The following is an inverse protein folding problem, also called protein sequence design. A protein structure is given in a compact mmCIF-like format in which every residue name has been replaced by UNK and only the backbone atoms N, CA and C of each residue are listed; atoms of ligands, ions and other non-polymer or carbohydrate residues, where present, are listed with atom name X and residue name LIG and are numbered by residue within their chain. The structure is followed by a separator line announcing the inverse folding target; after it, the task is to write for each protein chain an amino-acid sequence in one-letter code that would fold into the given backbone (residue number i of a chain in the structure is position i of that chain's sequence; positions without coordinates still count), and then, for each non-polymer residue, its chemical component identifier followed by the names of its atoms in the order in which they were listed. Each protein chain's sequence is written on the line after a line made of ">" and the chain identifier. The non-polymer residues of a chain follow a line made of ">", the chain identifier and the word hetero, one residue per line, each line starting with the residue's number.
data_IF_570373099190
#
_entry.id   IF_570373099190
#
_cell.length_a   1.000
_cell.length_b   1.000
_cell.length_c   1.000
_cell.angle_alpha   90.00
_cell.angle_beta   90.00
_cell.angle_gamma   90.00
#
_symmetry.space_group_name_H-M   'P 1'
#
loop_
_entity.id
_entity.type
_entity.pdbx_description
1 polymer ?
#
# COMPACT_ATOMS: atom_id res chain seq x y z
N UNK A 1 -1.85 -23.40 0.05
CA UNK A 1 -0.46 -23.23 1.44
C UNK A 1 -0.87 -21.50 1.02
N UNK A 2 -0.63 -20.89 2.68
CA UNK A 2 -0.50 -19.10 2.30
C UNK A 2 1.23 -19.61 2.64
N UNK A 3 1.63 -18.12 1.66
CA UNK A 3 3.14 -18.17 2.04
C UNK A 3 3.71 -17.93 3.03
N UNK A 4 5.11 -18.90 3.34
CA UNK A 4 5.84 -18.08 4.73
C UNK A 4 6.50 -17.07 4.59
N UNK A 5 6.87 -16.54 6.10
CA UNK A 5 8.11 -15.90 6.42
C UNK A 5 9.45 -15.54 5.25
N UNK A 6 9.70 -16.84 4.89
CA UNK A 6 10.48 -17.26 3.68
C UNK A 6 10.32 -16.66 2.18
N UNK A 7 9.24 -16.74 2.05
CA UNK A 7 8.94 -16.06 0.39
C UNK A 7 8.66 -14.42 0.53
N UNK A 8 8.63 -13.59 1.28
CA UNK A 8 8.53 -12.44 1.50
C UNK A 8 9.98 -11.91 1.50
N UNK A 9 10.84 -12.43 2.03
CA UNK A 9 12.09 -11.82 2.36
C UNK A 9 12.56 -12.38 0.52
N UNK A 10 12.39 -13.23 -0.18
CA UNK A 10 12.86 -14.28 -1.80
C UNK A 10 12.36 -12.35 -2.28
N UNK A 11 11.53 -11.99 -2.34
CA UNK A 11 10.80 -11.20 -3.23
C UNK A 11 11.34 -9.51 -2.89
N UNK A 12 12.42 -9.34 -1.59
CA UNK A 12 13.09 -8.74 -1.70
C UNK A 12 14.23 -8.40 -2.87
N UNK A 13 14.40 -9.36 -3.50
CA UNK A 13 15.72 -9.64 -4.45
C UNK A 13 15.25 -9.63 -6.09
N UNK A 14 14.14 -9.86 -5.87
CA UNK A 14 13.18 -9.92 -7.68
C UNK A 14 12.30 -8.62 -8.13
N UNK A 15 13.42 -8.31 -8.94
CA UNK A 15 12.74 -6.84 -9.67
C UNK A 15 11.24 -6.42 -10.31
N UNK A 16 10.67 -5.86 -10.13
CA UNK A 16 9.19 -5.50 -10.49
C UNK A 16 9.41 -5.76 -12.16
N UNK A 17 8.20 -6.65 -12.57
CA UNK A 17 8.66 -6.64 -13.89
C UNK A 17 8.53 -5.86 -14.91
N UNK A 18 8.89 -6.11 -16.22
CA UNK A 18 9.57 -5.56 -17.29
C UNK A 18 8.23 -4.87 -17.86
N UNK A 19 8.11 -3.81 -18.73
CA UNK A 19 7.13 -3.31 -19.24
C UNK A 19 6.39 -4.46 -20.60
N UNK A 20 7.72 -5.12 -20.91
CA UNK A 20 6.75 -6.46 -22.20
C UNK A 20 5.81 -7.39 -21.65
N UNK A 21 5.67 -7.51 -20.77
CA UNK A 21 4.66 -8.75 -19.85
C UNK A 21 3.43 -7.92 -20.43
N UNK A 22 2.72 -8.96 -20.66
CA UNK A 22 1.17 -9.02 -20.64
C UNK A 22 0.47 -7.67 -19.50
N UNK A 23 -0.60 -7.67 -19.86
CA UNK A 23 -1.50 -6.65 -18.86
C UNK A 23 -2.30 -7.75 -17.85
N UNK A 24 -2.50 -8.57 -18.78
CA UNK A 24 -3.38 -9.44 -18.60
C UNK A 24 -3.42 -10.75 -18.34
N UNK A 25 -3.09 -11.90 -16.81
CA UNK A 25 -2.43 -12.64 -16.70
C UNK A 25 -3.46 -14.03 -17.12
N UNK A 26 -2.88 -14.62 -17.55
CA UNK A 26 -3.07 -16.53 -17.63
C UNK A 26 -4.71 -16.98 -17.02
N UNK A 27 -4.61 -16.31 -15.83
CA UNK A 27 -5.66 -16.78 -14.93
C UNK A 27 -6.89 -15.48 -14.65
N UNK A 28 -6.69 -14.44 -15.55
CA UNK A 28 -7.45 -13.29 -15.57
C UNK A 28 -9.07 -13.71 -15.93
N UNK A 29 -9.94 -13.64 -15.34
CA UNK A 29 -11.30 -13.95 -15.29
C UNK A 29 -12.31 -12.19 -15.33
N UNK A 30 -12.63 -11.86 -16.51
CA UNK A 30 -13.05 -11.02 -17.30
C UNK A 30 -14.61 -10.80 -16.28
N UNK A 31 -15.19 -11.65 -15.37
CA UNK A 31 -16.44 -11.45 -15.56
C UNK A 31 -16.27 -11.00 -14.02
N UNK A 32 -15.03 -11.75 -13.31
CA UNK A 32 -14.87 -11.87 -11.93
C UNK A 32 -14.09 -10.94 -11.32
N UNK A 33 -13.22 -9.85 -12.21
CA UNK A 33 -12.98 -8.39 -12.30
C UNK A 33 -13.48 -7.58 -12.09
N UNK A 34 -14.85 -7.99 -13.44
CA UNK A 34 -15.94 -6.68 -13.59
C UNK A 34 -17.00 -6.52 -11.64
N UNK A 35 -17.21 -8.19 -11.33
CA UNK A 35 -17.53 -7.95 -10.12
C UNK A 35 -16.76 -7.14 -9.03
N UNK A 36 -15.61 -7.18 -9.13
CA UNK A 36 -14.77 -6.36 -8.27
C UNK A 36 -14.67 -4.85 -8.18
N UNK A 37 -15.01 -4.69 -9.97
CA UNK A 37 -15.63 -3.10 -10.05
C UNK A 37 -16.65 -3.11 -9.65
N UNK A 38 -17.65 -3.44 -9.99
CA UNK A 38 -19.27 -3.40 -9.50
C UNK A 38 -19.29 -2.92 -7.67
N UNK A 39 -18.37 -3.88 -6.88
CA UNK A 39 -17.84 -4.10 -5.20
C UNK A 39 -17.48 -2.69 -5.39
N UNK A 40 -16.47 -2.31 -6.06
CA UNK A 40 -15.25 -0.98 -5.47
C UNK A 40 -16.19 0.35 -5.91
N UNK A 41 -16.74 0.18 -6.89
CA UNK A 41 -17.97 1.53 -7.04
C UNK A 41 -19.02 1.52 -5.71
N UNK A 42 -19.54 0.59 -5.58
CA UNK A 42 -20.45 0.27 -4.48
C UNK A 42 -20.40 0.92 -3.09
N UNK A 43 -18.68 0.29 -2.99
CA UNK A 43 -18.37 1.09 -1.51
C UNK A 43 -17.22 2.18 -1.62
N UNK A 44 -17.12 2.58 -2.98
CA UNK A 44 -15.94 3.84 -3.02
C UNK A 44 -15.75 4.37 -2.14
N UNK A 45 -16.63 4.89 -1.16
CA UNK A 45 -16.31 5.84 0.08
C UNK A 45 -15.53 5.07 0.82
N UNK A 46 -15.82 4.13 1.24
CA UNK A 46 -15.54 2.77 2.26
C UNK A 46 -14.51 2.41 2.31
N UNK A 47 -13.95 2.77 0.65
CA UNK A 47 -12.74 2.07 0.32
C UNK A 47 -11.77 3.29 0.41
N UNK A 48 -12.06 4.55 0.09
CA UNK A 48 -11.26 5.89 -0.21
C UNK A 48 -10.62 6.08 1.44
N UNK A 49 -11.91 5.94 2.49
CA UNK A 49 -11.56 6.28 4.10
C UNK A 49 -10.61 5.07 4.71
N UNK A 50 -10.63 3.37 4.08
CA UNK A 50 -10.14 2.38 4.40
C UNK A 50 -8.80 2.50 3.57
N UNK A 51 -8.19 3.05 2.21
CA UNK A 51 -6.59 3.39 1.93
C UNK A 51 -6.46 4.52 2.73
N UNK A 52 -6.55 5.46 2.97
CA UNK A 52 -5.96 6.81 3.87
C UNK A 52 -5.72 6.26 5.00
N UNK A 53 -6.64 5.45 6.03
CA UNK A 53 -6.03 4.64 7.23
C UNK A 53 -4.92 4.21 6.94
N UNK A 54 -5.13 2.67 5.85
CA UNK A 54 -4.04 1.78 5.71
C UNK A 54 -2.63 2.38 5.28
N UNK A 55 -2.89 3.56 4.64
CA UNK A 55 -1.54 4.14 4.22
C UNK A 55 -0.95 5.22 5.29
N UNK A 56 -1.18 5.87 6.12
CA UNK A 56 -1.01 6.04 7.87
C UNK A 56 -0.31 4.65 7.84
N UNK A 57 -0.73 3.63 8.65
CA UNK A 57 -0.06 2.66 8.62
C UNK A 57 1.01 2.22 8.27
N UNK A 58 1.18 2.08 6.49
CA UNK A 58 2.68 1.67 5.85
C UNK A 58 3.46 2.89 5.57
N UNK A 59 3.29 3.98 6.22
CA UNK A 59 4.21 4.93 6.21
C UNK A 59 4.87 5.14 7.58
N UNK A 60 4.97 3.77 7.79
CA UNK A 60 5.48 3.23 9.30
C UNK A 60 7.05 2.72 8.18
N UNK A 61 6.56 2.15 6.93
CA UNK A 61 7.26 0.91 6.61
C UNK A 61 8.92 1.78 6.11
N UNK A 62 9.67 1.39 6.31
CA UNK A 62 11.02 2.14 5.57
C UNK A 62 11.19 2.14 3.81
N UNK A 63 11.03 1.16 3.36
CA UNK A 63 10.60 0.99 1.96
C UNK A 63 9.56 1.82 1.27
N UNK A 64 8.22 1.73 1.45
CA UNK A 64 7.81 2.91 1.49
C UNK A 64 7.73 4.40 1.45
N UNK A 65 8.69 4.78 2.75
CA UNK A 65 8.53 6.22 3.07
C UNK A 65 9.88 6.13 2.01
N UNK A 66 10.50 5.81 1.72
CA UNK A 66 11.67 5.96 1.06
C UNK A 66 11.67 6.22 -0.47
N UNK A 67 10.58 5.52 -1.23
CA UNK A 67 9.72 5.96 -2.09
C UNK A 67 9.29 7.26 -1.95
N UNK A 68 8.97 7.48 -0.92
CA UNK A 68 7.94 9.28 -0.89
C UNK A 68 9.42 9.99 -0.84
N UNK A 69 9.80 9.87 -0.28
CA UNK A 69 11.23 10.99 0.32
C UNK A 69 11.94 11.00 -0.86
N UNK A 70 12.85 10.27 -1.55
CA UNK A 70 13.84 10.27 -2.57
C UNK A 70 13.26 10.78 -3.93
N UNK A 71 11.92 10.51 -4.01
CA UNK A 71 11.61 10.54 -5.12
C UNK A 71 11.59 12.32 -5.55
N UNK A 72 11.25 12.89 -4.41
CA UNK A 72 11.18 14.75 -3.91
C UNK A 72 9.59 14.67 -4.92
N UNK A 73 8.92 13.85 -4.56
CA UNK A 73 7.26 13.76 -5.22
C UNK A 73 6.50 14.02 -4.23
N UNK A 74 6.67 14.03 -3.28
CA UNK A 74 6.41 14.14 -1.48
C UNK A 74 7.08 14.84 -0.41
N UNK A 75 8.44 15.26 -0.86
CA UNK A 75 9.20 16.25 -0.26
C UNK A 75 8.06 17.74 0.73
N UNK A 76 7.29 17.99 0.16
CA UNK A 76 6.40 19.45 0.92
C UNK A 76 5.10 18.67 0.47
N UNK A 77 4.23 19.61 1.65
CA UNK A 77 2.24 19.18 1.95
C UNK A 77 2.15 19.22 -0.14
N UNK A 78 2.05 20.26 -0.60
CA UNK A 78 2.11 20.44 -1.81
C UNK A 78 2.09 19.54 -2.94
N UNK A 79 3.46 18.79 -3.05
CA UNK A 79 3.72 17.94 -4.12
C UNK A 79 3.07 16.87 -3.46
N UNK A 80 3.17 16.82 -2.34
CA UNK A 80 2.57 15.24 -1.34
C UNK A 80 1.09 15.32 -2.26
N UNK A 81 0.08 16.53 -1.71
CA UNK A 81 -0.99 16.97 -2.26
C UNK A 81 -1.68 16.38 -3.41
N UNK A 82 -0.98 16.81 -4.54
CA UNK A 82 -0.92 16.58 -5.64
C UNK A 82 -0.76 15.00 -6.32
N UNK A 83 0.19 14.45 -5.75
CA UNK A 83 0.38 12.94 -5.80
C UNK A 83 -0.73 12.52 -5.12
N UNK A 84 -1.47 12.16 -4.41
CA UNK A 84 -2.41 11.95 -3.77
C UNK A 84 -3.96 12.14 -4.01
N UNK A 85 -3.38 13.08 -5.15
CA UNK A 85 -4.80 13.24 -5.96
C UNK A 85 -4.82 12.94 -7.35
N UNK A 86 -3.51 12.38 -7.93
CA UNK A 86 -3.21 11.65 -8.81
C UNK A 86 -3.49 10.29 -8.52
N UNK A 87 -2.72 9.75 -7.13
CA UNK A 87 -3.22 8.68 -7.51
C UNK A 87 -4.94 7.76 -6.69
N UNK A 88 -5.20 8.92 -6.47
CA UNK A 88 -6.79 8.30 -6.28
C UNK A 88 -7.56 8.76 -7.85
N UNK A 89 -7.37 9.69 -8.63
CA UNK A 89 -7.56 9.56 -10.30
C UNK A 89 -7.46 8.50 -10.53
N UNK A 90 -6.30 7.88 -10.21
CA UNK A 90 -5.72 6.58 -11.14
C UNK A 90 -6.70 5.63 -10.58
N UNK A 91 -6.69 5.36 -8.82
CA UNK A 91 -7.71 4.66 -8.45
C UNK A 91 -9.03 4.42 -9.11
N UNK A 92 -9.46 5.53 -9.15
CA UNK A 92 -11.03 5.88 -9.43
C UNK A 92 -11.30 5.43 -10.83
N UNK A 93 -10.92 5.67 -11.80
CA UNK A 93 -10.54 5.59 -13.08
C UNK A 93 -10.37 3.70 -12.81
N UNK A 94 -9.66 2.55 -12.57
CA UNK A 94 -9.39 1.91 -12.60
C UNK A 94 -10.97 1.28 -11.70
N UNK A 95 -11.36 1.45 -11.26
CA UNK A 95 -13.10 1.17 -10.68
C UNK A 95 -13.78 1.62 -11.19
N UNK A 96 -13.95 2.46 -12.34
CA UNK A 96 -15.09 3.16 -13.14
C UNK A 96 -14.86 2.74 -14.74
N UNK A 97 -13.88 2.90 -15.06
CA UNK A 97 -13.64 2.70 -16.64
C UNK A 97 -14.03 0.76 -16.66
N UNK A 98 -14.74 0.16 -17.49
CA UNK A 98 -14.59 -1.10 -17.92
C UNK A 98 -13.10 -1.82 -18.35
N UNK A 99 -12.83 -2.59 -17.19
CA UNK A 99 -11.45 -2.90 -17.49
C UNK A 99 -10.86 -2.98 -18.38
N UNK A 100 -11.47 -3.89 -19.92
CA UNK A 100 -11.02 -3.69 -21.28
C UNK A 100 -11.16 -2.60 -21.98
N UNK A 101 -11.33 -1.54 -20.98
CA UNK A 101 -11.58 -0.28 -22.51
C UNK A 101 -9.57 0.28 -22.10
N UNK A 102 -9.52 0.80 -23.40
CA UNK A 102 -7.50 0.85 -23.34
C UNK A 102 -7.87 2.69 -22.36
N UNK A 103 -8.34 3.19 -21.96
CA UNK A 103 -7.77 4.09 -20.75
C UNK A 103 -7.44 3.19 -19.76
N UNK A 104 -8.17 2.21 -18.90
CA UNK A 104 -7.69 1.61 -18.10
C UNK A 104 -6.32 0.53 -18.77
N UNK A 105 -6.12 0.23 -19.45
CA UNK A 105 -4.84 -0.17 -20.11
C UNK A 105 -4.06 0.84 -20.02
N UNK A 106 -3.77 1.73 -20.71
CA UNK A 106 -3.23 3.12 -20.62
C UNK A 106 -2.79 3.61 -19.19
N UNK A 107 -3.82 3.72 -18.35
CA UNK A 107 -3.58 4.05 -16.67
C UNK A 107 -2.45 3.24 -16.25
N UNK A 108 -2.62 2.15 -16.35
CA UNK A 108 -2.48 0.87 -15.31
C UNK A 108 -0.73 0.57 -16.25
N UNK A 109 -0.35 0.98 -17.42
CA UNK A 109 0.90 1.12 -17.88
C UNK A 109 1.55 2.00 -17.56
N UNK A 110 1.05 3.38 -17.85
CA UNK A 110 1.56 4.69 -17.23
C UNK A 110 2.23 4.54 -15.74
N UNK A 111 1.50 3.96 -14.90
CA UNK A 111 1.74 3.93 -13.65
C UNK A 111 2.64 2.49 -13.23
N UNK A 112 2.91 1.57 -14.21
CA UNK A 112 3.76 0.64 -13.97
C UNK A 112 5.10 1.50 -14.29
N UNK A 113 4.93 1.75 -15.39
CA UNK A 113 6.56 2.89 -15.97
C UNK A 113 7.04 3.61 -14.54
N UNK A 114 5.73 4.45 -14.49
CA UNK A 114 6.54 5.24 -13.09
C UNK A 114 7.16 4.69 -11.58
N UNK A 115 6.41 3.31 -11.54
CA UNK A 115 6.58 2.85 -10.20
C UNK A 115 8.02 1.83 -11.02
N UNK A 116 8.39 1.64 -12.18
CA UNK A 116 9.65 1.02 -12.71
C UNK A 116 10.66 1.99 -12.34
N UNK A 117 10.36 3.41 -12.81
CA UNK A 117 11.23 4.18 -13.05
C UNK A 117 11.91 4.50 -11.37
N UNK A 118 10.81 4.76 -9.96
CA UNK A 118 11.30 4.59 -8.80
C UNK A 118 12.36 3.60 -8.27
N UNK A 119 11.69 2.50 -8.70
CA UNK A 119 12.56 1.46 -8.46
C UNK A 119 14.18 0.87 -8.91
N UNK A 120 14.48 1.59 -10.51
CA UNK A 120 15.63 1.85 -10.92
C UNK A 120 16.37 2.98 -10.22
N UNK A 121 15.77 4.41 -9.82
CA UNK A 121 16.36 5.18 -9.78
C UNK A 121 16.59 5.11 -7.77
N UNK A 122 16.09 4.12 -6.78
CA UNK A 122 16.57 4.02 -5.78
C UNK A 122 17.39 3.07 -5.66
N UNK A 123 17.69 2.03 -6.98
CA UNK A 123 18.70 0.80 -6.60
C UNK A 123 20.29 1.46 -7.51
N UNK A 124 19.83 2.85 -7.98
CA UNK A 124 21.08 3.33 -8.91
C UNK A 124 21.61 4.08 -7.44
N UNK A 125 21.54 4.20 -6.30
CA UNK A 125 21.62 4.98 -5.04
C UNK A 125 22.87 3.83 -4.51
N UNK A 126 23.08 2.95 -4.43
CA UNK A 126 24.18 1.79 -4.35
C UNK A 126 25.52 2.13 -3.78
N UNK A 127 25.36 1.44 -2.62
CA UNK A 127 25.18 1.43 -1.18
C UNK A 127 24.84 2.22 -0.21
N UNK A 128 23.83 2.04 0.94
CA UNK A 128 23.50 3.09 1.30
C UNK A 128 24.36 4.53 1.76
N UNK A 129 23.72 5.60 1.19
CA UNK A 129 24.24 7.04 2.00
C UNK A 129 22.82 6.69 3.22
N UNK A 130 23.34 6.12 3.95
CA UNK A 130 24.10 6.75 5.34
C UNK A 130 23.27 7.72 5.79
N UNK A 131 23.12 8.02 7.54
CA UNK A 131 22.36 8.29 8.08
C UNK A 131 21.37 9.69 7.25
N UNK A 132 20.03 9.38 7.57
CA UNK A 132 18.84 9.86 7.39
C UNK A 132 18.59 10.52 6.07
N UNK A 133 17.93 9.92 5.00
CA UNK A 133 17.27 10.64 3.45
C UNK A 133 16.91 12.09 3.56
N UNK A 134 16.78 13.00 4.66
CA UNK A 134 16.43 13.97 5.16
C UNK A 134 17.59 14.66 4.22
N UNK A 135 17.86 14.89 3.11
CA UNK A 135 18.28 16.73 2.56
C UNK A 135 18.33 17.55 3.62
N UNK A 136 19.28 17.98 3.66
CA UNK A 136 19.45 19.26 4.55
C UNK A 136 17.98 20.96 4.36
N UNK A 137 18.24 20.42 3.02
CA UNK A 137 17.35 21.35 2.07
C UNK A 137 15.87 21.00 2.06
N UNK A 138 15.88 19.79 2.08
CA UNK A 138 14.68 18.83 2.36
C UNK A 138 13.81 18.50 3.83
N UNK A 139 15.05 19.06 4.57
CA UNK A 139 14.20 19.75 6.31
C UNK A 139 13.51 20.77 5.66
N UNK A 140 12.68 21.10 6.47
CA UNK A 140 12.05 22.66 7.17
C UNK A 140 12.87 22.29 8.35
N UNK A 141 13.41 23.34 7.78
CA UNK A 141 14.66 23.57 8.83
C UNK A 141 14.14 23.60 10.65
N UNK A 142 12.74 23.95 10.60
CA UNK A 142 11.53 24.09 11.48
C UNK A 142 10.19 23.11 12.03
N UNK A 143 10.33 21.96 11.14
CA UNK A 143 9.64 20.94 11.07
C UNK A 143 9.62 19.82 12.51
N UNK A 144 9.35 20.21 13.61
CA UNK A 144 9.76 19.41 14.60
C UNK A 144 8.75 18.13 14.69
N UNK A 145 8.35 17.13 14.57
CA UNK A 145 7.05 16.34 15.30
C UNK A 145 6.68 16.98 16.21
N UNK A 146 5.05 16.67 16.41
CA UNK A 146 4.26 17.19 18.04
C UNK A 146 4.15 16.27 18.60
N UNK A 147 4.95 16.76 19.18
CA UNK A 147 5.88 15.53 20.73
C UNK A 147 4.05 15.56 21.71
N UNK A 148 3.42 15.93 21.77
CA UNK A 148 1.60 15.55 22.26
C UNK A 148 1.18 14.64 21.50
N UNK A 149 1.12 15.03 20.01
CA UNK A 149 0.55 14.11 19.48
C UNK A 149 0.87 12.57 19.81
N UNK A 150 2.39 12.51 19.22
CA UNK A 150 3.39 11.13 19.15
C UNK A 150 3.03 10.88 20.56
N UNK A 151 2.80 11.43 21.67
CA UNK A 151 2.58 11.31 23.22
C UNK A 151 1.31 10.43 23.00
N UNK A 152 0.24 11.50 22.69
CA UNK A 152 -1.23 10.36 22.50
C UNK A 152 -1.35 9.21 21.69
N UNK A 153 -0.60 9.47 20.99
CA UNK A 153 -0.46 7.79 19.55
C UNK A 153 0.03 6.71 20.71
N UNK A 154 1.16 6.96 21.28
CA UNK A 154 1.88 6.23 22.20
C UNK A 154 0.71 5.47 23.43
N UNK A 155 0.51 6.39 23.84
CA UNK A 155 -0.67 5.62 25.25
C UNK A 155 -2.21 5.35 24.33
N UNK A 156 -2.31 5.96 22.88
CA UNK A 156 -3.80 4.41 22.56
C UNK A 156 -3.25 3.63 21.96
N UNK A 157 -2.18 3.34 21.49
CA UNK A 157 -1.14 2.02 20.46
C UNK A 157 -0.91 1.26 21.83
N UNK A 158 -0.69 1.61 23.25
CA UNK A 158 -0.72 0.77 24.62
C UNK A 158 -1.59 0.48 25.09
N UNK A 159 -3.10 1.19 25.07
CA UNK A 159 -4.38 0.21 24.98
C UNK A 159 -4.56 -0.78 24.01
N UNK A 160 -3.99 -1.09 22.85
CA UNK A 160 -4.47 -2.09 22.33
C UNK A 160 -3.97 -3.42 22.26
N UNK A 161 -4.46 -4.13 23.31
CA UNK A 161 -3.89 -5.82 23.33
C UNK A 161 -3.40 -6.27 22.18
N UNK A 162 -2.50 -6.68 22.01
CA UNK A 162 -1.35 -7.26 21.12
C UNK A 162 -1.06 -8.25 21.31
N UNK A 163 -2.02 -9.40 21.58
CA UNK A 163 -1.64 -11.33 21.98
C UNK A 163 -0.98 -11.30 20.83
N UNK A 164 -1.10 -11.32 19.92
CA UNK A 164 -1.06 -11.93 18.65
C UNK A 164 0.67 -11.45 18.00
N UNK A 165 1.41 -10.52 19.14
CA UNK A 165 2.46 -10.25 18.47
C UNK A 165 3.77 -10.85 18.73
N UNK A 166 4.80 -10.90 17.82
CA UNK A 166 5.74 -11.81 17.82
C UNK A 166 6.80 -10.97 18.85
N UNK A 167 6.86 -11.96 20.51
CA UNK A 167 7.84 -11.24 21.35
C UNK A 167 9.19 -11.12 21.13
N UNK A 168 9.36 -11.94 19.75
CA UNK A 168 11.07 -12.26 19.45
C UNK A 168 11.21 -11.10 17.82
N UNK A 169 10.56 -10.63 17.34
CA UNK A 169 10.05 -10.13 16.20
C UNK A 169 11.13 -8.63 16.23
N UNK A 170 12.64 -8.45 15.23
CA UNK A 170 13.34 -7.74 15.21
C UNK A 170 12.44 -7.25 13.55
N UNK A 171 12.87 -6.58 13.69
CA UNK A 171 12.25 -5.46 11.96
C UNK A 171 14.17 -5.15 11.40
N UNK A 172 14.17 -6.13 10.69
CA UNK A 172 15.50 -5.80 9.67
C UNK A 172 14.71 -4.92 8.29
N UNK A 173 15.47 -3.99 7.91
CA UNK A 173 15.09 -3.02 7.15
C UNK A 173 15.38 -4.04 5.67
N UNK A 174 14.68 -4.02 4.73
CA UNK A 174 14.85 -4.94 3.16
C UNK A 174 16.41 -4.51 2.56
N UNK A 175 17.12 -5.60 2.06
CA UNK A 175 18.23 -4.82 1.66
C UNK A 175 18.38 -4.20 0.22
N UNK A 176 17.12 -4.25 -0.38
CA UNK A 176 16.45 -3.61 -1.55
C UNK A 176 15.09 -3.66 -1.62
N UNK A 177 14.70 -1.94 -1.41
CA UNK A 177 13.37 -1.71 -1.33
C UNK A 177 12.33 -1.35 -2.19
N UNK A 178 12.64 -0.86 -3.13
CA UNK A 178 11.59 -0.97 -4.30
C UNK A 178 11.57 -1.50 -4.88
N UNK A 179 12.01 -3.10 -4.87
CA UNK A 179 11.83 -4.61 -5.56
C UNK A 179 10.17 -5.03 -5.46
N UNK A 180 9.62 -6.40 -5.48
CA UNK A 180 8.60 -6.63 -5.37
C UNK A 180 8.27 -6.60 -4.03
N UNK A 181 9.08 -6.67 -3.00
CA UNK A 181 8.70 -6.42 -1.54
C UNK A 181 8.16 -5.33 -1.47
N UNK A 182 8.50 -4.16 -1.61
CA UNK A 182 8.52 -3.05 -1.32
C UNK A 182 6.85 -2.29 -2.16
N UNK A 183 7.02 -2.74 -3.61
CA UNK A 183 6.13 -3.09 -4.15
C UNK A 183 4.60 -3.32 -3.48
N UNK A 184 4.68 -4.93 -3.23
CA UNK A 184 3.80 -5.32 -2.39
C UNK A 184 3.05 -4.69 -0.97
N UNK A 185 4.59 -3.84 -0.70
CA UNK A 185 3.89 -2.77 0.43
C UNK A 185 2.96 -1.67 0.70
N UNK A 186 3.40 -1.42 -0.73
CA UNK A 186 2.66 0.22 -1.46
C UNK A 186 1.37 -0.06 -1.80
N UNK A 187 0.98 -1.57 -2.29
CA UNK A 187 -0.27 -2.49 -2.56
C UNK A 187 -1.24 -2.25 -1.04
N UNK A 188 -0.62 -3.20 -0.68
CA UNK A 188 -1.33 -3.56 0.98
C UNK A 188 -2.21 -2.37 1.53
N UNK A 189 -1.50 -1.36 1.65
CA UNK A 189 -2.75 -0.06 1.66
C UNK A 189 -3.97 -0.17 1.10
N UNK A 190 -3.97 -0.58 -0.24
CA UNK A 190 -5.37 -0.77 -1.13
C UNK A 190 -6.35 -1.66 -1.10
N UNK A 191 -5.99 -2.74 -0.44
CA UNK A 191 -6.33 -4.36 -0.07
C UNK A 191 -6.45 -4.78 1.12
N UNK A 192 -5.87 -4.44 1.75
CA UNK A 192 -5.61 -4.95 3.54
C UNK A 192 -7.23 -4.85 4.35
N UNK A 193 -7.21 -3.46 4.79
CA UNK A 193 -8.68 -3.06 5.51
C UNK A 193 -9.79 -3.56 4.71
N UNK A 194 -10.54 -3.82 3.80
CA UNK A 194 -11.49 -4.57 3.23
C UNK A 194 -11.68 -5.33 3.31
N UNK A 195 -10.53 -6.65 3.56
CA UNK A 195 -10.23 -7.89 3.58
C UNK A 195 -10.55 -8.46 5.45
N UNK A 196 -9.53 -7.32 5.76
CA UNK A 196 -9.40 -7.77 7.55
C UNK A 196 -10.93 -7.41 8.34
N UNK A 197 -11.23 -6.63 7.84
CA UNK A 197 -12.21 -5.69 8.84
C UNK A 197 -13.41 -5.30 7.97
N UNK A 198 -14.40 -5.92 7.03
CA UNK A 198 -15.63 -5.61 5.93
C UNK A 198 -16.26 -5.14 6.75
N UNK A 199 -16.97 -5.71 8.00
CA UNK A 199 -18.06 -5.36 8.51
C UNK A 199 -17.48 -3.66 9.11
N UNK A 200 -17.00 -3.75 9.67
CA UNK A 200 -16.14 -2.05 10.78
C UNK A 200 -16.32 -1.28 9.46
N UNK A 201 -16.20 -1.27 8.26
CA UNK A 201 -16.13 -0.71 7.11
C UNK A 201 -17.58 -0.74 6.44
N UNK A 202 -18.45 -1.07 6.77
CA UNK A 202 -19.63 -1.40 6.34
C UNK A 202 -20.25 -1.76 5.01
N UNK A 203 -19.26 -2.66 4.82
CA UNK A 203 -19.11 -4.10 3.92
C UNK A 203 -20.24 -4.88 4.19
N UNK A 204 -21.22 -5.40 3.67
CA UNK A 204 -22.54 -6.08 3.96
C UNK A 204 -22.27 -7.52 3.69
N UNK A 205 -21.47 -8.21 5.05
CA UNK A 205 -21.57 -9.51 5.15
C UNK A 205 -22.75 -10.67 5.63
N UNK A 206 -22.75 -11.51 4.35
CA UNK A 206 -22.08 -12.57 3.49
C UNK A 206 -22.78 -12.11 1.92
N UNK A 207 -23.44 -11.32 2.23
CA UNK A 207 -24.74 -10.33 1.04
C UNK A 207 -23.31 -10.47 -0.12
N UNK A 208 -22.11 -9.51 0.22
CA UNK A 208 -20.85 -9.04 -0.40
C UNK A 208 -19.99 -10.07 -0.65
N UNK A 209 -19.96 -10.79 -0.34
CA UNK A 209 -18.81 -12.07 -0.33
C UNK A 209 -18.47 -12.23 -1.31
N UNK A 210 -18.99 -12.26 -2.53
CA UNK A 210 -19.03 -12.43 -3.90
C UNK A 210 -18.28 -10.92 -4.54
N UNK A 211 -18.88 -10.07 -4.17
CA UNK A 211 -18.62 -8.97 -4.36
C UNK A 211 -16.76 -8.34 -4.20
N UNK A 212 -16.51 -8.81 -2.74
CA UNK A 212 -15.10 -9.17 -1.90
C UNK A 212 -14.23 -9.97 -3.05
N UNK A 213 -14.54 -11.37 -3.38
CA UNK A 213 -13.82 -11.67 -4.33
C UNK A 213 -13.28 -11.35 -5.27
N UNK A 214 -14.51 -10.81 -6.05
CA UNK A 214 -14.39 -10.12 -7.60
C UNK A 214 -12.86 -8.80 -6.93
N UNK A 215 -13.26 -8.21 -5.72
CA UNK A 215 -12.34 -6.99 -5.69
C UNK A 215 -10.91 -7.77 -5.30
N UNK A 216 -11.23 -8.91 -5.06
CA UNK A 216 -9.39 -9.59 -4.14
C UNK A 216 -8.89 -9.69 -6.03
N UNK A 217 -9.76 -10.59 -6.96
CA UNK A 217 -9.18 -10.86 -7.85
C UNK A 217 -8.73 -9.61 -8.85
N UNK A 218 -9.32 -8.76 -8.82
CA UNK A 218 -9.49 -7.33 -9.48
C UNK A 218 -7.95 -6.73 -9.03
N UNK A 219 -7.28 -6.43 -7.96
CA UNK A 219 -6.30 -6.18 -7.22
C UNK A 219 -5.71 -7.10 -7.38
N UNK A 220 -5.47 -8.58 -7.49
CA UNK A 220 -5.08 -9.43 -8.20
C UNK A 220 -4.03 -9.36 -9.43
N UNK A 221 -5.00 -8.92 -10.29
CA UNK A 221 -4.88 -8.37 -11.51
C UNK A 221 -4.35 -7.06 -11.90
N UNK A 222 -4.80 -6.23 -11.24
CA UNK A 222 -4.06 -4.66 -11.18
C UNK A 222 -2.73 -5.07 -10.68
N UNK A 223 -2.03 -6.32 -9.34
CA UNK A 223 -1.25 -6.41 -9.07
C UNK A 223 0.09 -6.55 -10.17
N UNK A 224 -0.58 -7.91 -10.73
CA UNK A 224 0.33 -8.43 -12.11
C UNK A 224 0.25 -7.38 -12.91
N UNK A 225 -0.62 -6.51 -13.26
CA UNK A 225 -0.65 -5.52 -14.27
C UNK A 225 0.44 -4.52 -13.87
N UNK A 226 0.95 -4.69 -13.11
CA UNK A 226 1.53 -3.49 -12.38
C UNK A 226 3.43 -4.22 -12.52
N UNK A 227 3.60 -5.16 -12.82
CA UNK A 227 4.85 -5.77 -12.69
C UNK A 227 5.02 -6.53 -11.60
N UNK A 228 4.00 -7.01 -10.48
CA UNK A 228 4.21 -7.98 -9.60
C UNK A 228 4.43 -9.78 -10.56
N UNK A 229 5.38 -10.38 -10.04
CA UNK A 229 5.59 -11.60 -10.35
C UNK A 229 4.21 -12.67 -9.21
N UNK A 230 3.73 -13.52 -10.08
CA UNK A 230 2.39 -14.05 -9.92
C UNK A 230 3.01 -14.66 -8.13
N UNK A 231 3.37 -15.12 -8.21
CA UNK A 231 3.63 -15.89 -6.87
C UNK A 231 3.99 -14.95 -5.52
N UNK A 232 4.42 -13.39 -5.98
CA UNK A 232 4.10 -12.08 -4.73
C UNK A 232 3.18 -11.68 -4.38
N UNK A 233 2.26 -11.70 -5.87
CA UNK A 233 0.72 -11.22 -5.61
C UNK A 233 -0.09 -11.53 -4.24
N UNK A 234 -0.73 -10.77 -3.46
CA UNK A 234 -1.67 -10.94 -2.82
C UNK A 234 -2.91 -11.34 -2.75
N UNK A 235 -2.81 -12.74 -2.18
CA UNK A 235 -4.36 -13.20 -2.57
C UNK A 235 -4.36 -13.99 -3.44
N UNK A 236 -3.78 -14.36 -4.84
CA UNK A 236 -4.35 -14.72 -5.84
C UNK A 236 -5.04 -15.95 -6.20
N UNK A 237 -5.18 -16.63 -5.22
CA UNK A 237 -5.59 -17.79 -5.18
C UNK A 237 -6.85 -17.51 -4.21
N UNK A 238 -6.68 -16.54 -3.48
CA UNK A 238 -8.17 -16.27 -2.33
C UNK A 238 -9.26 -16.75 -3.14
N UNK A 239 -9.60 -15.98 -4.65
CA UNK A 239 -10.76 -15.73 -4.90
C UNK A 239 -11.33 -17.43 -5.54
N UNK A 240 -10.47 -18.26 -5.86
CA UNK A 240 -11.15 -19.63 -6.67
C UNK A 240 -10.84 -20.34 -6.05
N UNK A 241 -10.82 -20.69 -4.25
CA UNK A 241 -10.80 -21.52 -3.75
C UNK A 241 -12.12 -20.93 -2.28
N UNK A 242 -12.62 -20.28 -2.49
CA UNK A 242 -13.28 -19.47 -1.33
C UNK A 242 -12.86 -19.28 -0.32
N UNK A 243 -11.38 -19.46 -0.02
CA UNK A 243 -10.37 -19.25 0.57
C UNK A 243 -9.88 -17.59 1.02
N UNK A 244 -10.41 -16.74 1.11
CA UNK A 244 -10.11 -14.96 1.32
C UNK A 244 -10.00 -15.16 3.05
N UNK A 245 -10.53 -16.04 3.54
CA UNK A 245 -9.95 -15.67 4.78
C UNK A 245 -8.55 -16.73 5.31
N UNK A 246 -7.95 -17.25 4.44
CA UNK A 246 -6.70 -17.43 4.00
C UNK A 246 -5.71 -16.11 3.46
N UNK A 247 -6.62 -15.51 2.99
CA UNK A 247 -5.91 -14.23 2.22
C UNK A 247 -5.96 -13.20 3.89
N UNK A 248 -6.94 -12.79 4.85
CA UNK A 248 -7.37 -11.99 5.62
C UNK A 248 -6.11 -12.60 6.90
N UNK A 249 -5.87 -13.70 7.04
CA UNK A 249 -4.69 -14.40 7.91
C UNK A 249 -3.40 -13.42 7.49
N UNK A 250 -2.89 -13.72 6.19
CA UNK A 250 -1.83 -13.16 5.66
C UNK A 250 -1.80 -11.87 5.22
N UNK A 251 -2.83 -11.43 5.03
CA UNK A 251 -2.51 -9.52 5.60
C UNK A 251 -2.22 -9.23 7.10
N UNK A 252 -2.45 -9.84 7.86
CA UNK A 252 -2.78 -9.75 9.11
C UNK A 252 -1.46 -9.71 9.63
N UNK A 253 -1.11 -10.86 8.73
CA UNK A 253 0.20 -11.16 9.20
C UNK A 253 1.61 -10.30 9.30
N UNK A 254 1.23 -9.19 7.75
CA UNK A 254 2.05 -8.51 7.41
C UNK A 254 1.82 -7.46 8.16
N UNK A 255 0.26 -7.04 8.59
CA UNK A 255 0.15 -5.84 9.67
C UNK A 255 1.01 -6.08 11.10
N UNK A 256 0.60 -7.04 11.89
CA UNK A 256 1.18 -7.68 12.95
C UNK A 256 3.03 -7.67 12.73
N UNK A 257 3.65 -8.51 12.03
CA UNK A 257 4.91 -8.76 11.91
C UNK A 257 5.88 -7.99 10.93
N UNK A 258 5.18 -6.43 10.23
CA UNK A 258 5.86 -5.64 9.15
C UNK A 258 5.43 -4.36 9.95
N UNK A 259 4.38 -3.76 9.76
CA UNK A 259 3.69 -2.18 10.32
C UNK A 259 3.82 -2.07 11.33
N UNK A 260 3.07 -2.85 12.33
CA UNK A 260 3.09 -2.72 13.65
C UNK A 260 4.32 -2.47 14.77
N UNK A 261 5.37 -3.14 14.27
CA UNK A 261 6.61 -2.76 15.43
C UNK A 261 7.48 -1.72 14.64
N UNK A 262 7.21 -1.28 13.42
CA UNK A 262 8.03 -0.22 12.80
C UNK A 262 6.93 1.05 13.27
N UNK A 263 5.50 1.35 13.49
CA UNK A 263 4.62 1.82 13.79
C UNK A 263 4.80 2.21 15.47
N UNK A 264 5.35 1.18 16.14
CA UNK A 264 5.72 1.43 17.70
C UNK A 264 6.86 1.79 17.95
N UNK A 265 7.66 1.89 16.71
CA UNK A 265 9.38 2.08 16.95
C UNK A 265 9.60 3.54 15.96
N UNK A 266 8.50 4.32 15.48
CA UNK A 266 8.82 5.14 14.55
C UNK A 266 10.08 6.13 15.08
N UNK A 267 10.49 6.19 14.12
CA UNK A 267 12.13 6.92 14.01
C UNK A 267 11.53 8.82 13.47
N UNK A 268 12.63 9.45 13.69
CA UNK A 268 11.57 10.74 13.31
C UNK A 268 11.35 11.05 11.61
N UNK A 269 12.06 10.47 10.40
CA UNK A 269 11.56 10.44 9.23
C UNK A 269 9.80 9.63 9.32
N UNK A 270 9.53 8.88 10.07
CA UNK A 270 8.30 8.23 10.21
C UNK A 270 7.42 9.11 10.65
N UNK A 271 7.55 9.74 11.71
CA UNK A 271 6.99 10.74 12.28
C UNK A 271 6.46 11.99 11.41
N UNK A 272 7.23 12.63 10.81
CA UNK A 272 7.60 13.88 9.72
C UNK A 272 6.79 13.31 8.69
N UNK A 273 6.51 12.04 7.78
CA UNK A 273 6.03 11.78 6.84
C UNK A 273 4.51 11.30 7.23
N UNK A 274 4.28 10.79 8.17
CA UNK A 274 3.09 10.77 8.66
C UNK A 274 2.16 12.39 9.19
N UNK A 275 2.67 12.69 10.19
CA UNK A 275 2.63 14.19 10.12
C UNK A 275 1.68 15.19 8.89
N UNK A 276 3.20 14.81 7.98
CA UNK A 276 2.75 15.53 6.72
C UNK A 276 1.50 14.84 6.33
N UNK A 277 1.02 13.87 6.09
CA UNK A 277 0.22 13.35 5.61
C UNK A 277 -1.35 13.83 5.93
N UNK A 278 -1.23 13.65 7.48
CA UNK A 278 -2.46 14.17 8.28
C UNK A 278 -2.31 15.50 8.19
N UNK A 279 -1.03 16.25 7.77
CA UNK A 279 -1.82 17.61 7.37
C UNK A 279 -2.20 18.15 5.69
N UNK A 280 -2.00 16.70 4.77
CA UNK A 280 -2.65 16.69 3.47
C UNK A 280 -3.97 16.27 3.26
N UNK A 281 -4.55 15.62 4.82
CA UNK A 281 -6.04 14.97 4.87
C UNK A 281 -6.75 16.44 5.59
N UNK A 282 -6.24 16.89 6.49
CA UNK A 282 -7.08 18.73 6.51
C UNK A 282 -6.85 19.03 5.32
N UNK A 283 -6.12 19.30 4.71
CA UNK A 283 -6.02 20.59 3.42
C UNK A 283 -7.51 19.75 2.40
N UNK A 284 -7.73 18.65 2.69
CA UNK A 284 -8.88 18.17 1.55
C UNK A 284 -10.23 18.49 2.54
N UNK A 285 -10.15 18.46 4.09
CA UNK A 285 -10.98 19.35 5.01
C UNK A 285 -11.38 20.88 5.30
N UNK A 286 -10.13 21.79 4.78
CA UNK A 286 -10.57 23.04 5.14
C UNK A 286 -10.36 23.46 3.76
N UNK A 287 -9.94 23.56 2.96
CA UNK A 287 -9.97 24.23 1.59
C UNK A 287 -11.54 24.69 0.87
N UNK A 288 -12.30 23.80 1.79
CA UNK A 288 -13.90 24.33 1.59
C UNK A 288 -13.47 26.04 2.42
N UNK A 289 -13.07 26.88 1.99
CA UNK A 289 -13.59 27.94 1.97
C UNK A 289 -13.52 29.43 1.04
#
# INVERSE_FOLDING_TARGET
>A
MVSGKDDLKLSEYVPVTSKTAPLFPPWFDLELARTGQKFSCKYFAQLVFANIMSLVVSLSDLPTRRALFLTRKSNTPERAFKRYVSTAQQVHLWYHSDILDPSWAKSISNVREIHNYASNYLESLNPPVLKSPVHPEDNPKDFQPNERLWKAFKMDLAKLNYEDQPTDYHYSAPKFQFKQYGWQMAIWPFVALPILNPETLGIEMPSDEKGLQGFIHLWSVIGYALGTDEENIYCKDAWSKNEWQGCKHHLREILLKTFLPQLINLDFEGKTMIESMLLVIQMFTFTVG
#
